data_IF_071525670860
#
_entry.id   IF_071525670860
#
_cell.length_a   1.000
_cell.length_b   1.000
_cell.length_c   1.000
_cell.angle_alpha   90.00
_cell.angle_beta   90.00
_cell.angle_gamma   90.00
#
_symmetry.space_group_name_H-M   'P 1'
#
loop_
_entity.id
_entity.type
_entity.pdbx_description
1 polymer ?
#
# COMPACT_ATOMS: atom_id res chain seq x y z
N UNK A 1 14.80 -4.36 42.55
CA UNK A 1 13.80 -4.60 41.68
C UNK A 1 13.28 -3.44 40.63
N UNK A 2 13.99 -3.70 39.12
CA UNK A 2 13.52 -3.11 37.80
C UNK A 2 12.73 -4.45 37.21
N UNK A 3 11.07 -3.92 37.65
CA UNK A 3 10.02 -5.14 36.52
C UNK A 3 10.22 -4.53 35.08
N UNK A 4 10.79 -5.12 34.56
CA UNK A 4 11.08 -5.64 33.50
C UNK A 4 9.24 -6.27 32.67
N UNK A 5 8.58 -4.84 31.98
CA UNK A 5 7.49 -5.70 31.26
C UNK A 5 7.97 -6.06 30.42
N UNK A 6 7.40 -7.76 30.06
CA UNK A 6 7.42 -8.69 29.22
C UNK A 6 5.94 -7.79 28.24
N UNK A 7 6.08 -7.12 27.02
CA UNK A 7 4.71 -6.96 26.43
C UNK A 7 4.68 -8.57 25.83
N UNK A 8 3.85 -8.91 26.26
CA UNK A 8 3.66 -10.21 25.54
C UNK A 8 2.98 -9.93 23.88
N UNK A 9 4.43 -10.21 22.79
CA UNK A 9 4.00 -9.90 21.96
C UNK A 9 2.83 -11.25 21.16
N UNK A 10 1.90 -10.60 21.05
CA UNK A 10 0.08 -11.64 20.73
C UNK A 10 -0.03 -11.95 19.86
N UNK A 11 1.40 -13.53 19.32
CA UNK A 11 0.90 -13.73 17.60
C UNK A 11 -0.33 -14.77 17.87
N UNK A 12 -0.52 -13.93 17.87
CA UNK A 12 -2.42 -14.30 17.36
C UNK A 12 -1.96 -14.64 15.76
N UNK A 13 -1.80 -15.84 15.54
CA UNK A 13 -1.69 -16.45 13.98
C UNK A 13 -2.12 -15.89 13.05
N UNK A 14 -1.96 -14.54 12.82
CA UNK A 14 -2.69 -14.00 11.54
C UNK A 14 -2.53 -14.61 10.31
N UNK A 15 -2.63 -15.56 9.64
CA UNK A 15 -2.23 -15.81 7.99
C UNK A 15 -1.05 -16.38 8.07
N UNK A 16 0.13 -16.74 8.99
CA UNK A 16 1.18 -17.12 8.81
C UNK A 16 1.64 -17.96 7.78
N UNK A 17 2.14 -17.57 6.17
CA UNK A 17 2.77 -18.45 5.64
C UNK A 17 4.03 -18.57 5.90
N UNK A 18 4.40 -19.93 6.02
CA UNK A 18 5.93 -20.12 6.32
C UNK A 18 6.85 -19.96 5.04
N UNK A 19 6.16 -20.24 4.56
CA UNK A 19 7.04 -20.70 2.61
C UNK A 19 7.35 -19.04 2.31
N UNK A 20 5.78 -18.24 2.31
CA UNK A 20 6.24 -17.02 2.01
C UNK A 20 7.24 -16.24 2.40
N UNK A 21 7.33 -16.21 3.62
CA UNK A 21 8.30 -15.44 4.25
C UNK A 21 9.79 -16.34 4.31
N UNK A 22 9.65 -17.50 4.12
CA UNK A 22 11.17 -18.24 4.13
C UNK A 22 11.49 -17.25 2.70
N UNK A 23 10.91 -16.71 1.32
CA UNK A 23 11.50 -16.67 0.36
C UNK A 23 11.08 -15.47 0.45
N UNK A 24 10.56 -14.31 0.99
CA UNK A 24 10.12 -13.00 0.68
C UNK A 24 11.29 -12.14 2.43
N UNK A 25 11.48 -12.82 2.91
CA UNK A 25 12.71 -12.87 3.94
C UNK A 25 13.48 -12.79 4.16
N UNK A 26 14.40 -13.81 2.83
CA UNK A 26 15.38 -14.11 2.82
C UNK A 26 16.33 -13.03 2.07
N UNK A 27 17.79 -12.97 2.52
CA UNK A 27 18.30 -11.91 2.14
C UNK A 27 18.62 -11.52 0.72
N UNK A 28 18.11 -10.34 0.50
CA UNK A 28 18.66 -9.97 -1.60
C UNK A 28 19.93 -10.55 -1.57
N UNK A 29 20.23 -10.98 -2.96
CA UNK A 29 21.65 -10.99 -3.84
C UNK A 29 22.42 -10.20 -3.28
N UNK A 30 23.85 -10.80 -2.31
CA UNK A 30 24.45 -10.25 -2.36
C UNK A 30 25.42 -9.07 -3.35
N UNK A 31 25.27 -7.86 -3.06
CA UNK A 31 26.11 -6.90 -4.31
C UNK A 31 27.43 -7.77 -5.17
N UNK A 32 27.53 -7.66 -5.93
CA UNK A 32 28.74 -8.40 -6.32
C UNK A 32 28.76 -7.45 -7.89
N UNK A 33 29.89 -7.31 -8.21
CA UNK A 33 30.64 -6.73 -9.49
C UNK A 33 31.20 -7.60 -10.46
N UNK A 34 30.56 -8.26 -11.84
CA UNK A 34 31.24 -8.77 -12.93
C UNK A 34 30.71 -7.90 -13.69
N UNK A 35 31.58 -8.49 -15.11
CA UNK A 35 31.10 -7.74 -16.50
C UNK A 35 29.99 -8.01 -17.20
N UNK A 36 28.98 -8.57 -16.60
CA UNK A 36 27.90 -9.26 -17.12
C UNK A 36 27.33 -9.37 -16.40
N UNK A 37 26.31 -8.43 -15.86
CA UNK A 37 25.23 -9.18 -14.54
C UNK A 37 24.25 -9.34 -14.98
N UNK A 38 22.96 -10.27 -14.94
CA UNK A 38 22.11 -10.33 -15.29
C UNK A 38 20.87 -9.80 -14.74
N UNK A 39 19.91 -8.94 -14.88
CA UNK A 39 18.69 -8.25 -14.11
C UNK A 39 17.84 -9.28 -13.70
N UNK A 40 17.65 -8.97 -12.73
CA UNK A 40 16.47 -10.39 -11.65
C UNK A 40 15.77 -9.21 -10.61
N UNK A 41 14.84 -9.89 -10.25
CA UNK A 41 13.95 -9.00 -9.12
C UNK A 41 14.68 -9.49 -7.55
N UNK A 42 14.10 -8.58 -6.39
CA UNK A 42 14.49 -9.10 -5.09
C UNK A 42 12.85 -8.23 -4.38
N UNK A 43 12.72 -8.77 -3.47
CA UNK A 43 11.01 -8.68 -1.96
C UNK A 43 12.16 -7.81 -1.50
N UNK A 44 12.07 -6.47 -1.08
CA UNK A 44 12.36 -5.58 -0.06
C UNK A 44 11.43 -5.73 0.67
N UNK A 45 11.30 -6.52 1.89
CA UNK A 45 9.99 -6.38 3.39
C UNK A 45 10.45 -4.66 4.13
N UNK A 46 10.98 -3.58 3.54
CA UNK A 46 10.86 -2.36 4.08
C UNK A 46 10.33 -1.54 3.08
N UNK A 47 10.77 -1.81 1.90
CA UNK A 47 9.58 -1.16 1.23
C UNK A 47 8.61 -1.51 0.66
N UNK A 48 8.67 -3.21 0.82
CA UNK A 48 7.34 -4.07 -0.10
C UNK A 48 7.03 -3.78 -1.40
N UNK A 49 8.57 -3.65 -1.80
CA UNK A 49 8.25 -3.80 -3.82
C UNK A 49 9.59 -4.39 -4.34
N UNK A 50 9.06 -5.21 -5.19
CA UNK A 50 10.00 -5.92 -6.10
C UNK A 50 10.42 -4.71 -6.82
N UNK A 51 12.33 -5.03 -6.44
CA UNK A 51 13.41 -3.93 -6.95
C UNK A 51 14.20 -4.62 -7.58
N UNK A 52 14.91 -3.90 -8.77
CA UNK A 52 15.56 -4.91 -9.97
C UNK A 52 17.28 -4.70 -8.69
N UNK A 53 17.66 -5.96 -9.33
CA UNK A 53 18.65 -6.70 -8.57
C UNK A 53 19.71 -7.22 -9.41
N UNK A 54 20.98 -6.90 -9.73
CA UNK A 54 22.28 -7.30 -10.35
C UNK A 54 22.89 -8.33 -10.13
N UNK A 55 22.63 -9.97 -10.52
CA UNK A 55 23.34 -11.12 -10.19
C UNK A 55 24.36 -11.38 -11.24
N UNK A 56 25.45 -12.35 -10.19
CA UNK A 56 26.48 -12.61 -11.22
C UNK A 56 26.46 -14.54 -11.24
N UNK A 57 25.86 -15.22 -12.11
CA UNK A 57 25.56 -16.77 -11.79
C UNK A 57 24.44 -16.96 -10.32
N UNK A 58 24.84 -17.82 -10.03
CA UNK A 58 24.26 -18.21 -8.57
C UNK A 58 24.05 -17.22 -7.40
N UNK A 59 22.53 -16.89 -7.54
CA UNK A 59 22.42 -15.65 -6.17
C UNK A 59 22.36 -16.25 -5.25
N UNK A 60 22.49 -17.69 -4.57
CA UNK A 60 22.58 -18.18 -3.12
C UNK A 60 21.32 -17.61 -2.20
N UNK A 61 20.63 -17.42 -3.16
CA UNK A 61 19.23 -16.52 -2.03
C UNK A 61 17.82 -16.96 -3.00
N UNK A 62 16.83 -17.11 -1.84
CA UNK A 62 15.33 -17.49 -2.59
C UNK A 62 14.73 -16.18 -2.76
N UNK A 63 15.14 -15.04 -2.46
CA UNK A 63 14.40 -13.95 -2.59
C UNK A 63 14.98 -13.21 -3.91
N UNK A 64 14.88 -14.23 -4.91
CA UNK A 64 15.28 -13.47 -6.70
C UNK A 64 14.73 -13.96 -7.20
N UNK A 65 13.81 -13.06 -8.35
CA UNK A 65 12.92 -13.98 -9.70
C UNK A 65 13.75 -12.93 -10.56
N UNK A 66 13.04 -13.92 -11.73
CA UNK A 66 13.37 -13.46 -13.12
C UNK A 66 12.47 -12.28 -13.80
N UNK A 67 11.24 -12.49 -13.26
CA UNK A 67 10.65 -10.87 -13.62
C UNK A 67 9.91 -9.82 -12.74
N UNK A 68 9.93 -8.90 -12.27
CA UNK A 68 9.04 -8.42 -11.44
C UNK A 68 7.81 -8.35 -11.43
N UNK A 69 6.87 -9.39 -12.08
CA UNK A 69 5.45 -9.83 -11.66
C UNK A 69 5.56 -11.65 -11.31
N UNK A 70 6.71 -11.96 -11.58
CA UNK A 70 6.93 -13.59 -10.03
C UNK A 70 7.15 -12.78 -8.96
N UNK A 71 7.99 -12.18 -8.63
CA UNK A 71 8.57 -11.24 -7.51
C UNK A 71 6.88 -10.83 -6.86
N UNK A 72 6.27 -9.95 -7.53
CA UNK A 72 4.74 -9.47 -6.67
C UNK A 72 4.11 -10.93 -6.79
N UNK A 73 3.72 -11.68 -7.42
CA UNK A 73 3.21 -12.76 -7.48
C UNK A 73 3.54 -13.76 -6.28
N UNK A 74 4.72 -14.05 -5.80
CA UNK A 74 5.57 -14.77 -4.78
C UNK A 74 5.64 -14.10 -3.71
N UNK A 75 5.29 -12.57 -3.61
CA UNK A 75 5.81 -12.02 -2.16
C UNK A 75 4.72 -10.70 -2.10
N UNK A 76 3.63 -11.44 -2.30
CA UNK A 76 2.23 -10.62 -2.46
C UNK A 76 1.68 -9.48 -1.40
N UNK A 77 2.15 -8.35 -1.62
CA UNK A 77 2.32 -7.07 -0.54
C UNK A 77 0.95 -7.64 0.57
N UNK A 78 -0.57 -7.78 0.10
CA UNK A 78 -1.49 -8.03 1.28
C UNK A 78 -1.01 -8.91 2.09
N UNK A 79 -0.81 -10.48 1.99
CA UNK A 79 0.20 -10.81 3.23
C UNK A 79 1.10 -10.39 4.13
N UNK A 80 1.38 -8.92 3.84
CA UNK A 80 2.65 -8.53 4.40
C UNK A 80 1.83 -7.14 5.32
N UNK A 81 1.16 -6.64 5.48
CA UNK A 81 -0.05 -5.87 5.77
C UNK A 81 -0.33 -6.19 7.63
N UNK A 82 -0.66 -7.48 8.00
CA UNK A 82 -1.08 -7.72 8.89
C UNK A 82 0.43 -7.99 10.01
N UNK A 83 1.81 -7.28 9.35
CA UNK A 83 3.01 -7.47 10.36
C UNK A 83 3.03 -6.58 11.56
N UNK A 84 3.41 -7.25 12.35
CA UNK A 84 3.69 -5.86 13.72
C UNK A 84 3.99 -4.80 13.59
N UNK A 85 4.53 -3.73 13.92
CA UNK A 85 5.45 -2.70 13.64
C UNK A 85 6.65 -3.51 15.06
N UNK A 86 7.67 -3.20 14.58
CA UNK A 86 8.67 -3.35 15.33
C UNK A 86 8.68 -2.00 16.11
N UNK A 87 8.83 -2.25 17.60
CA UNK A 87 8.96 -1.07 18.27
C UNK A 87 10.90 -0.04 17.43
N UNK A 88 10.26 1.05 17.69
CA UNK A 88 11.43 2.12 17.14
C UNK A 88 12.00 3.00 18.12
N UNK A 89 13.52 2.63 18.38
CA UNK A 89 13.73 3.96 19.81
C UNK A 89 14.09 4.82 18.99
N UNK A 90 14.32 5.83 18.86
CA UNK A 90 14.37 7.52 18.95
C UNK A 90 16.11 7.69 19.14
N UNK A 91 16.65 8.57 18.32
CA UNK A 91 18.56 9.02 18.54
C UNK A 91 17.66 10.49 18.73
N UNK A 92 18.77 11.22 18.90
CA UNK A 92 17.65 12.38 18.96
C UNK A 92 17.57 13.74 18.10
N UNK A 93 18.61 13.41 17.46
CA UNK A 93 18.34 14.15 16.21
C UNK A 93 17.55 13.36 15.04
N UNK A 94 16.95 12.38 15.40
CA UNK A 94 15.66 11.84 14.29
C UNK A 94 14.84 12.47 13.43
N UNK A 95 14.87 12.64 12.48
CA UNK A 95 13.91 13.09 11.69
C UNK A 95 12.18 12.17 11.71
N UNK A 96 11.20 13.28 12.09
CA UNK A 96 9.97 12.59 13.19
C UNK A 96 8.93 12.54 11.74
N UNK A 97 8.32 11.68 11.17
CA UNK A 97 7.54 11.53 9.76
C UNK A 97 5.65 10.64 10.26
N UNK A 98 5.44 10.91 9.41
CA UNK A 98 4.04 10.24 9.87
C UNK A 98 3.79 9.26 8.60
N UNK A 99 3.59 7.96 9.13
CA UNK A 99 3.40 6.61 8.02
C UNK A 99 2.32 6.20 8.64
N UNK A 100 1.57 5.18 7.49
CA UNK A 100 0.55 4.67 7.63
C UNK A 100 0.56 2.93 7.83
N UNK A 101 -0.40 2.58 8.04
CA UNK A 101 -0.10 0.95 8.55
C UNK A 101 -1.41 0.34 8.39
N UNK A 102 -1.76 -0.84 8.24
CA UNK A 102 -2.83 -1.36 8.39
C UNK A 102 -3.02 -1.88 10.06
N UNK A 103 -4.16 -1.59 10.83
CA UNK A 103 -4.42 -1.67 12.35
C UNK A 103 -5.46 -3.03 12.13
N UNK A 104 -4.87 -4.17 12.37
CA UNK A 104 -5.35 -5.76 12.66
C UNK A 104 -6.77 -5.53 13.37
N UNK A 105 -6.91 -4.87 14.50
CA UNK A 105 -8.00 -4.66 14.89
C UNK A 105 -9.55 -3.71 14.13
N UNK A 106 -9.33 -2.64 13.69
CA UNK A 106 -9.94 -2.04 13.09
C UNK A 106 -10.14 -2.25 11.53
N UNK A 107 -8.86 -2.90 11.03
CA UNK A 107 -9.21 -3.38 9.40
C UNK A 107 -8.73 -1.81 8.53
N UNK A 108 -8.83 -0.73 9.10
CA UNK A 108 -8.48 0.43 8.57
C UNK A 108 -6.74 0.67 8.81
N UNK A 109 -6.38 1.78 7.24
CA UNK A 109 -5.14 2.27 7.31
C UNK A 109 -5.08 3.73 8.81
N UNK A 110 -4.23 3.36 9.41
CA UNK A 110 -4.01 4.49 10.53
C UNK A 110 -2.89 4.87 10.51
N UNK A 111 -2.54 6.26 10.86
CA UNK A 111 -1.37 6.85 11.03
C UNK A 111 -0.67 6.52 12.01
N UNK A 112 0.23 6.76 11.96
CA UNK A 112 1.80 5.96 13.13
C UNK A 112 2.67 7.60 12.68
N UNK A 113 3.18 8.34 13.92
CA UNK A 113 4.11 9.18 13.80
C UNK A 113 5.23 8.49 14.86
N UNK A 114 6.31 8.58 13.99
CA UNK A 114 8.20 8.48 14.80
C UNK A 114 9.28 8.31 13.72
N UNK A 115 10.25 8.23 14.03
CA UNK A 115 11.37 8.47 13.68
C UNK A 115 12.83 7.19 12.78
N UNK A 116 12.08 6.39 12.64
CA UNK A 116 12.51 5.67 11.21
C UNK A 116 10.94 4.60 10.74
N UNK A 117 11.36 3.87 9.68
CA UNK A 117 10.22 3.48 8.75
C UNK A 117 10.11 1.82 9.40
N UNK A 118 9.79 1.55 10.55
CA UNK A 118 8.62 0.23 11.35
C UNK A 118 8.35 0.01 10.15
N UNK A 119 8.96 -1.65 9.91
CA UNK A 119 9.15 -2.59 9.01
C UNK A 119 7.68 -2.67 8.03
N UNK A 120 6.65 -1.98 8.57
CA UNK A 120 5.04 -2.23 8.34
C UNK A 120 4.64 -1.31 7.58
N UNK A 121 5.36 0.17 7.61
CA UNK A 121 5.09 1.72 7.33
C UNK A 121 4.67 2.35 5.95
N UNK A 122 3.90 2.42 4.76
CA UNK A 122 3.40 3.23 3.61
C UNK A 122 3.87 4.70 4.50
N UNK A 123 3.81 5.38 3.33
CA UNK A 123 4.06 6.78 2.83
C UNK A 123 2.55 7.57 3.24
N UNK A 124 1.90 6.96 2.78
CA UNK A 124 0.21 7.38 2.58
C UNK A 124 -0.78 6.86 2.96
N UNK A 125 -1.75 7.17 3.15
CA UNK A 125 -3.07 6.20 4.05
C UNK A 125 -3.40 5.79 2.75
N UNK A 126 -3.63 6.01 1.39
CA UNK A 126 -3.81 5.77 -0.15
C UNK A 126 -2.65 4.42 -0.47
N UNK A 127 -1.93 4.76 -0.20
CA UNK A 127 -0.73 3.08 -0.12
C UNK A 127 -0.55 2.33 0.39
N UNK A 128 -1.32 2.38 1.59
CA UNK A 128 -1.39 1.11 2.54
C UNK A 128 -2.89 0.74 2.43
N UNK A 129 -3.80 1.41 2.05
CA UNK A 129 -5.10 1.42 1.37
C UNK A 129 -5.42 0.38 0.42
N UNK A 130 -4.21 0.80 -0.50
CA UNK A 130 -4.42 -0.10 -1.71
C UNK A 130 -3.56 -1.71 -1.88
N UNK A 131 -2.33 -1.77 -1.16
CA UNK A 131 -1.63 -2.49 -1.05
C UNK A 131 -2.40 -3.34 0.06
N UNK A 132 -3.32 -3.07 1.11
CA UNK A 132 -3.87 -3.71 2.37
C UNK A 132 -5.27 -4.06 1.67
N UNK A 133 -6.03 -3.62 0.63
CA UNK A 133 -7.10 -3.86 0.43
C UNK A 133 -7.81 -4.99 0.61
N UNK A 134 -7.34 -6.43 1.10
CA UNK A 134 -7.86 -7.75 0.82
C UNK A 134 -8.34 -7.54 2.66
N UNK A 135 -7.43 -6.75 3.00
CA UNK A 135 -7.85 -7.12 4.86
C UNK A 135 -8.67 -5.53 4.95
N UNK A 136 -8.97 -4.39 4.35
CA UNK A 136 -9.45 -3.34 4.70
C UNK A 136 -10.30 -3.52 4.91
N UNK A 137 -11.43 -3.49 5.61
CA UNK A 137 -13.01 -3.46 5.79
C UNK A 137 -13.82 -2.80 4.57
N UNK A 138 -13.32 -2.56 3.36
CA UNK A 138 -13.92 -2.39 2.09
C UNK A 138 -13.78 -3.88 1.36
N UNK A 139 -13.38 -4.31 1.81
CA UNK A 139 -12.61 -5.61 0.98
C UNK A 139 -13.19 -6.95 1.94
N UNK A 140 -13.91 -6.80 2.68
CA UNK A 140 -14.30 -7.70 3.55
C UNK A 140 -16.00 -8.25 3.03
N UNK A 141 -16.28 -9.63 2.86
CA UNK A 141 -17.81 -9.87 3.10
C UNK A 141 -18.66 -9.11 3.69
N UNK A 142 -19.74 -9.26 3.10
CA UNK A 142 -20.68 -8.14 3.60
C UNK A 142 -21.34 -9.37 4.42
N UNK A 143 -21.15 -8.79 5.88
CA UNK A 143 -22.27 -9.40 7.14
C UNK A 143 -22.97 -8.74 7.64
N UNK A 144 -24.13 -8.84 6.75
CA UNK A 144 -25.40 -7.78 6.97
C UNK A 144 -25.90 -8.58 8.33
N UNK A 145 -25.76 -7.59 9.36
CA UNK A 145 -26.66 -6.90 10.74
C UNK A 145 -27.71 -6.82 10.67
N UNK A 146 -28.16 -6.13 12.30
CA UNK A 146 -29.58 -5.90 12.02
C UNK A 146 -29.80 -4.50 11.38
N UNK A 147 -31.31 -4.03 10.75
CA UNK A 147 -32.15 -3.41 10.23
C UNK A 147 -31.72 -1.59 11.15
N UNK A 148 -31.23 -0.62 10.62
CA UNK A 148 -30.91 0.00 11.08
C UNK A 148 -32.65 1.07 11.07
N UNK A 149 -33.46 0.71 11.59
CA UNK A 149 -34.69 1.33 12.09
C UNK A 149 -35.61 1.66 11.03
N UNK A 150 -36.32 2.76 10.82
CA UNK A 150 -37.36 3.05 9.88
C UNK A 150 -36.42 4.25 9.02
N UNK A 151 -35.54 5.25 9.76
CA UNK A 151 -35.44 6.49 9.17
C UNK A 151 -34.04 6.35 8.62
N UNK A 152 -32.83 5.27 9.32
CA UNK A 152 -31.68 5.27 9.06
C UNK A 152 -31.23 4.79 7.74
N UNK A 153 -29.86 5.21 7.58
CA UNK A 153 -29.33 4.73 6.31
C UNK A 153 -27.76 5.20 6.43
N UNK A 154 -26.91 4.10 6.10
CA UNK A 154 -25.15 4.02 5.94
C UNK A 154 -24.80 3.55 4.93
N UNK A 155 -23.58 4.17 4.70
CA UNK A 155 -22.63 4.11 3.45
C UNK A 155 -21.70 2.94 3.41
N UNK A 156 -21.41 1.90 2.31
CA UNK A 156 -20.87 1.00 2.49
C UNK A 156 -20.17 1.08 1.42
N UNK A 157 -19.07 0.10 0.98
CA UNK A 157 -18.68 -0.22 -0.06
C UNK A 157 -18.91 -1.11 -0.48
N UNK A 158 -19.75 -1.73 -1.74
CA UNK A 158 -20.17 -2.92 -2.42
C UNK A 158 -18.95 -3.24 -2.85
N UNK A 159 -18.69 -4.29 -2.32
CA UNK A 159 -17.42 -5.44 -3.02
C UNK A 159 -17.84 -5.84 -5.01
N UNK A 160 -19.40 -6.42 -4.91
CA UNK A 160 -20.10 -6.85 -5.72
C UNK A 160 -20.38 -6.01 -6.95
N UNK A 161 -20.89 -4.71 -6.86
CA UNK A 161 -21.13 -3.57 -7.43
C UNK A 161 -20.10 -3.05 -7.98
N UNK A 162 -19.06 -3.23 -7.05
CA UNK A 162 -17.52 -2.59 -7.18
C UNK A 162 -17.79 -0.69 -7.07
N UNK A 163 -18.78 -0.37 -5.88
CA UNK A 163 -19.60 1.11 -5.97
C UNK A 163 -19.72 0.96 -4.44
N UNK A 164 -19.45 2.47 -3.60
CA UNK A 164 -20.41 3.11 -3.03
C UNK A 164 -21.83 3.08 -3.25
N UNK A 165 -22.44 2.55 -1.93
CA UNK A 165 -23.89 2.47 -2.40
C UNK A 165 -24.45 2.50 -0.59
N UNK A 166 -25.62 3.31 -0.16
CA UNK A 166 -26.36 3.04 0.98
C UNK A 166 -27.33 2.13 1.01
N UNK A 167 -27.10 1.65 2.34
CA UNK A 167 -27.83 0.29 2.73
C UNK A 167 -28.65 0.80 4.05
N UNK A 168 -29.82 0.21 4.19
CA UNK A 168 -30.50 -0.02 5.75
C UNK A 168 -30.26 -0.62 6.92
N UNK A 169 -29.24 -1.45 6.56
CA UNK A 169 -28.46 -2.31 7.59
C UNK A 169 -27.21 -2.13 7.72
N UNK A 170 -26.66 -2.79 9.02
CA UNK A 170 -25.48 -2.26 9.45
C UNK A 170 -24.60 -3.47 8.88
N UNK A 171 -23.19 -3.31 8.57
CA UNK A 171 -22.18 -4.32 8.39
C UNK A 171 -21.42 -4.46 9.79
N UNK A 172 -21.28 -5.71 10.22
CA UNK A 172 -21.10 -6.00 11.38
C UNK A 172 -19.39 -5.93 11.53
N UNK A 173 -19.23 -5.85 9.89
CA UNK A 173 -17.33 -5.56 9.79
C UNK A 173 -17.03 -4.69 10.09
N UNK A 174 -17.56 -3.38 10.16
CA UNK A 174 -17.23 -1.91 10.26
C UNK A 174 -17.66 -1.33 9.01
N UNK A 175 -18.19 -1.89 7.71
CA UNK A 175 -18.17 -1.22 6.51
C UNK A 175 -18.82 -0.46 6.49
N UNK A 176 -19.19 0.86 7.19
CA UNK A 176 -20.51 2.02 7.49
C UNK A 176 -19.43 3.03 7.96
N UNK A 177 -20.55 3.69 6.88
CA UNK A 177 -19.65 5.14 6.74
C UNK A 177 -20.88 6.14 6.94
N UNK A 178 -20.63 7.23 7.70
CA UNK A 178 -21.95 8.28 8.03
C UNK A 178 -22.40 8.98 6.43
N UNK A 179 -21.44 9.42 5.57
CA UNK A 179 -21.95 9.48 4.42
C UNK A 179 -20.70 9.14 3.22
N UNK A 180 -21.37 9.31 2.20
CA UNK A 180 -20.94 9.31 0.99
C UNK A 180 -18.90 9.34 0.57
N UNK A 181 -19.06 10.19 0.92
CA UNK A 181 -17.63 11.11 1.09
C UNK A 181 -16.38 10.26 2.10
N UNK A 182 -17.20 10.17 3.24
CA UNK A 182 -16.33 9.60 4.56
C UNK A 182 -16.13 8.30 3.87
N UNK A 183 -16.88 7.34 3.52
CA UNK A 183 -16.79 6.03 2.65
C UNK A 183 -15.97 6.34 1.47
N UNK A 184 -15.77 7.49 0.71
CA UNK A 184 -15.20 7.57 -0.53
C UNK A 184 -13.56 8.32 0.01
N UNK A 185 -13.37 8.54 1.27
CA UNK A 185 -11.95 8.51 2.37
C UNK A 185 -11.39 7.20 2.68
N UNK A 186 -12.59 6.56 3.18
CA UNK A 186 -11.51 4.92 3.60
C UNK A 186 -11.91 3.52 2.88
N UNK A 187 -12.84 3.99 1.77
CA UNK A 187 -12.80 3.09 0.43
C UNK A 187 -12.17 3.65 -0.74
N UNK A 188 -11.11 4.82 -1.03
CA UNK A 188 -11.35 5.34 -2.27
C UNK A 188 -10.93 4.52 -3.35
N UNK A 189 -11.17 3.03 -3.64
CA UNK A 189 -10.82 2.31 -4.54
C UNK A 189 -11.59 1.78 -5.77
N UNK A 190 -10.94 1.94 -7.37
CA UNK A 190 -11.75 1.32 -8.29
C UNK A 190 -11.96 2.42 -9.32
N UNK A 191 -10.72 3.13 -9.77
CA UNK A 191 -10.57 3.81 -10.58
C UNK A 191 -11.74 5.32 -11.16
N UNK A 192 -12.42 5.39 -10.34
CA UNK A 192 -13.36 6.45 -10.33
C UNK A 192 -13.07 7.29 -9.75
N UNK A 193 -11.99 7.71 -9.50
CA UNK A 193 -11.22 9.32 -9.23
C UNK A 193 -11.58 9.97 -9.71
N UNK A 194 -11.84 11.02 -9.76
CA UNK A 194 -11.59 12.03 -10.90
C UNK A 194 -10.71 12.43 -11.01
N UNK A 195 -9.64 12.79 -10.19
CA UNK A 195 -7.99 12.64 -10.70
C UNK A 195 -7.20 11.72 -11.33
N UNK A 196 -7.65 10.49 -11.77
CA UNK A 196 -7.34 9.78 -12.52
C UNK A 196 -7.81 9.78 -13.71
N UNK A 197 -8.60 10.99 -13.96
CA UNK A 197 -9.03 10.86 -15.52
C UNK A 197 -8.41 12.30 -15.98
N UNK A 198 -7.29 12.96 -15.08
CA UNK A 198 -6.92 14.13 -15.23
C UNK A 198 -5.35 14.12 -15.89
N UNK A 199 -5.46 14.68 -17.31
CA UNK A 199 -3.92 14.81 -18.06
C UNK A 199 -2.60 14.15 -16.78
N UNK A 200 -1.42 14.08 -17.41
CA UNK A 200 -0.48 14.71 -16.57
C UNK A 200 0.03 16.10 -16.92
N UNK A 201 0.55 16.92 -15.87
CA UNK A 201 0.89 18.01 -15.41
C UNK A 201 2.24 18.36 -14.78
N UNK A 202 2.76 18.73 -16.12
CA UNK A 202 4.72 18.85 -15.68
C UNK A 202 4.18 20.57 -14.03
N UNK A 203 3.21 21.15 -14.18
CA UNK A 203 3.77 22.14 -13.50
C UNK A 203 4.64 23.20 -14.10
N UNK A 204 4.87 24.04 -13.03
CA UNK A 204 6.21 25.03 -13.11
C UNK A 204 7.25 24.88 -11.99
N UNK A 205 8.08 25.13 -12.51
CA UNK A 205 9.27 25.88 -11.34
C UNK A 205 9.09 27.00 -10.63
N UNK A 206 8.67 26.46 -9.25
CA UNK A 206 8.52 28.04 -8.38
C UNK A 206 9.70 27.86 -7.26
N UNK A 207 10.87 27.24 -7.41
CA UNK A 207 11.87 27.00 -6.84
C UNK A 207 12.96 27.67 -7.44
N UNK A 208 12.99 28.26 -8.79
CA UNK A 208 13.80 28.54 -9.22
C UNK A 208 15.05 28.08 -9.85
N UNK A 209 15.02 26.51 -9.53
CA UNK A 209 16.12 25.54 -9.16
C UNK A 209 16.48 24.88 -10.29
N UNK A 210 15.87 24.75 -11.21
CA UNK A 210 15.35 24.26 -12.67
C UNK A 210 15.49 22.49 -12.47
N UNK A 211 14.77 22.04 -10.97
CA UNK A 211 15.22 20.51 -10.30
C UNK A 211 13.41 19.99 -10.18
N UNK A 212 13.52 18.93 -11.44
CA UNK A 212 12.84 18.67 -11.61
C UNK A 212 12.28 17.07 -11.21
N UNK A 213 11.24 16.57 -10.41
CA UNK A 213 11.55 15.36 -9.81
C UNK A 213 10.23 14.34 -10.43
N UNK A 214 11.05 13.02 -10.39
CA UNK A 214 10.39 11.86 -11.37
C UNK A 214 8.92 11.33 -10.66
N UNK A 215 7.89 11.58 -10.96
CA UNK A 215 6.70 11.43 -10.75
C UNK A 215 6.06 10.37 -11.36
N UNK A 216 4.44 9.91 -11.06
CA UNK A 216 4.00 9.23 -11.85
C UNK A 216 2.34 9.36 -12.11
N UNK A 217 1.77 9.76 -13.50
CA UNK A 217 0.36 9.58 -13.39
C UNK A 217 -0.32 8.59 -13.98
N UNK A 218 -1.73 8.05 -13.69
CA UNK A 218 -2.60 7.15 -14.27
C UNK A 218 -2.70 7.79 -15.94
N UNK A 219 -2.53 7.33 -16.49
CA UNK A 219 -2.70 6.99 -18.06
C UNK A 219 -4.11 6.72 -18.14
N UNK A 220 -5.20 7.02 -18.36
CA UNK A 220 -6.64 6.18 -18.31
C UNK A 220 -6.95 5.97 -19.89
N UNK A 221 -6.40 6.20 -20.57
CA UNK A 221 -6.10 5.57 -22.24
C UNK A 221 -5.69 4.44 -22.16
N UNK A 222 -4.07 3.88 -21.70
CA UNK A 222 -3.35 2.76 -21.90
C UNK A 222 -3.88 1.82 -20.40
N UNK A 223 -4.70 2.71 -19.66
CA UNK A 223 -4.89 1.98 -18.30
C UNK A 223 -3.68 1.36 -17.23
N UNK A 224 -2.49 2.06 -17.45
CA UNK A 224 -1.29 2.02 -16.49
C UNK A 224 -1.41 3.12 -15.74
N UNK A 225 0.07 3.54 -15.05
CA UNK A 225 0.51 4.42 -14.03
C UNK A 225 1.95 4.50 -15.15
N UNK A 226 2.46 5.84 -15.53
CA UNK A 226 3.52 6.35 -16.67
C UNK A 226 4.28 6.85 -15.60
N UNK A 227 5.35 7.41 -15.62
CA UNK A 227 6.58 7.74 -15.24
C UNK A 227 6.60 9.48 -15.69
N UNK A 228 6.54 10.68 -15.07
CA UNK A 228 6.53 11.94 -15.86
C UNK A 228 7.77 12.64 -15.12
N UNK A 229 8.09 14.14 -15.90
CA UNK A 229 9.38 15.06 -15.00
C UNK A 229 7.96 16.36 -13.94
N UNK A 230 7.84 16.24 -12.82
CA UNK A 230 7.08 17.51 -12.71
C UNK A 230 8.02 18.23 -11.95
N UNK A 231 8.03 20.00 -12.56
CA UNK A 231 8.85 20.68 -12.07
C UNK A 231 8.68 21.20 -10.33
N UNK A 232 8.02 20.60 -9.83
CA UNK A 232 7.93 20.86 -8.50
C UNK A 232 6.43 21.91 -8.01
N UNK A 233 6.19 22.47 -8.47
CA UNK A 233 4.73 23.23 -7.98
C UNK A 233 3.81 23.55 -8.82
N UNK A 234 2.84 23.63 -8.68
CA UNK A 234 1.50 23.59 -9.42
C UNK A 234 0.92 22.59 -9.75
N UNK A 235 0.74 21.97 -10.82
CA UNK A 235 0.15 20.80 -11.81
C UNK A 235 -1.26 20.41 -11.10
N UNK A 236 -1.82 18.91 -10.77
CA UNK A 236 -2.75 18.23 -10.57
C UNK A 236 -2.98 17.10 -10.04
N UNK A 237 -4.49 16.77 -9.23
CA UNK A 237 -4.07 15.38 -8.16
C UNK A 237 -3.52 14.13 -9.02
N UNK A 238 -3.46 13.54 -10.03
CA UNK A 238 -2.79 12.82 -11.12
C UNK A 238 -1.45 13.26 -10.65
N UNK A 239 -0.94 13.14 -9.57
CA UNK A 239 0.70 13.06 -9.43
C UNK A 239 0.59 12.26 -8.36
N UNK A 240 1.65 11.10 -8.30
CA UNK A 240 2.00 10.21 -7.44
C UNK A 240 3.06 10.10 -7.27
N UNK A 241 3.63 10.43 -6.10
CA UNK A 241 5.38 10.22 -5.92
C UNK A 241 6.07 8.34 -6.35
N UNK A 242 4.97 7.53 -6.12
CA UNK A 242 5.34 6.15 -6.53
C UNK A 242 4.27 5.78 -7.56
N UNK A 243 4.90 4.59 -8.31
CA UNK A 243 3.92 3.64 -9.53
C UNK A 243 2.92 3.13 -8.64
N UNK A 244 3.25 2.74 -7.30
CA UNK A 244 2.31 2.13 -6.58
C UNK A 244 1.42 2.96 -5.99
N UNK A 245 1.64 4.06 -5.82
CA UNK A 245 0.36 4.46 -5.16
C UNK A 245 -0.58 4.88 -6.27
N UNK A 246 0.39 5.39 -7.38
CA UNK A 246 -0.90 5.53 -8.95
C UNK A 246 -1.81 4.47 -9.12
N UNK A 247 -1.11 3.37 -8.93
CA UNK A 247 -1.79 1.90 -9.48
C UNK A 247 -2.91 1.64 -8.52
N UNK A 248 -2.14 1.77 -7.18
CA UNK A 248 -3.42 1.78 -5.92
C UNK A 248 -4.64 2.47 -6.03
N UNK A 249 -4.12 4.02 -6.53
CA UNK A 249 -5.32 5.01 -6.47
C UNK A 249 -6.08 5.08 -8.26
N UNK A 250 -5.45 4.54 -9.09
CA UNK A 250 -6.27 4.64 -10.15
C UNK A 250 -6.72 3.43 -11.21
N UNK A 251 -5.64 2.11 -10.52
CA UNK A 251 -5.92 1.23 -11.41
C UNK A 251 -7.12 0.35 -10.82
N UNK A 252 -8.36 0.30 -11.45
CA UNK A 252 -9.17 -0.88 -11.37
C UNK A 252 -8.53 -2.18 -11.17
N UNK A 253 -9.42 -2.72 -10.73
CA UNK A 253 -9.11 -4.19 -10.28
C UNK A 253 -9.57 -4.83 -11.22
N UNK A 254 -8.87 -5.78 -12.64
CA UNK A 254 -9.05 -6.41 -13.52
C UNK A 254 -9.73 -7.67 -13.29
N UNK A 255 -10.68 -8.15 -13.44
CA UNK A 255 -10.76 -9.61 -12.86
C UNK A 255 -9.97 -10.55 -12.70
N UNK A 256 -9.16 -10.49 -11.69
CA UNK A 256 -8.33 -12.32 -11.81
C UNK A 256 -9.60 -12.76 -12.16
N UNK A 257 -9.22 -13.67 -13.66
CA UNK A 257 -10.49 -14.93 -14.20
C UNK A 257 -9.58 -15.73 -13.66
#
# INVERSE_FOLDING_TARGET
LRLAVAVAVFTESFGYNPNIYDVCNDAPPKPVYCNHPTLKYTFSIYTKLCLPAYVCGSAGTKNIFNTKEECERTCPIDQFCPLPRPYTSCSTDATIITTWHLSPFTNTCISATGCAYALADFQTQRECQAACRKHTVCYQPSNKGEPIGSVGSVWHFSREQKRRTSTKFFEKNGNNFKNEEECMENCPYGGRLRECKLPKDEGYDCLGQSKSFFRYYYDHKSGRCSRFLYKGCFGNANNYLTKRSCEATCQVLRRIL
#
